data_IF_364531006550
#
_entry.id   IF_364531006550
#
_cell.length_a   1.000
_cell.length_b   1.000
_cell.length_c   1.000
_cell.angle_alpha   90.00
_cell.angle_beta   90.00
_cell.angle_gamma   90.00
#
_symmetry.space_group_name_H-M   'P 1'
#
loop_
_entity.id
_entity.type
_entity.pdbx_description
1 polymer ?
#
# COMPACT_ATOMS: atom_id res chain seq x y z
N UNK A 1 -7.93 -8.20 19.15
CA UNK A 1 -7.57 -7.66 17.30
C UNK A 1 -8.55 -9.83 17.13
N UNK A 2 -9.50 -9.87 16.33
CA UNK A 2 -9.69 -11.26 15.93
C UNK A 2 -8.58 -11.20 14.40
N UNK A 3 -7.87 -12.44 14.75
CA UNK A 3 -6.87 -13.08 13.94
C UNK A 3 -7.87 -12.80 12.31
N UNK A 4 -9.10 -13.73 12.34
CA UNK A 4 -9.48 -13.91 10.97
C UNK A 4 -9.30 -12.53 10.61
N UNK A 5 -9.76 -11.25 10.87
CA UNK A 5 -9.78 -9.86 10.30
C UNK A 5 -8.12 -9.44 10.10
N UNK A 6 -7.04 -9.92 10.80
CA UNK A 6 -5.94 -9.63 10.45
C UNK A 6 -5.78 -10.81 9.49
N UNK A 7 -5.23 -11.72 8.98
CA UNK A 7 -5.99 -12.40 8.03
C UNK A 7 -6.44 -12.22 7.00
N UNK A 8 -7.62 -11.80 7.19
CA UNK A 8 -8.17 -11.00 5.60
C UNK A 8 -7.41 -9.86 5.07
N UNK A 9 -7.19 -9.15 5.65
CA UNK A 9 -6.36 -7.70 5.02
C UNK A 9 -4.99 -7.93 4.81
N UNK A 10 -4.62 -9.29 5.61
CA UNK A 10 -3.46 -9.50 4.94
C UNK A 10 -3.52 -10.63 3.90
N UNK A 11 -4.38 -11.32 3.75
CA UNK A 11 -4.55 -12.13 2.49
C UNK A 11 -5.08 -11.14 1.23
N UNK A 12 -5.71 -9.77 1.73
CA UNK A 12 -6.04 -9.11 0.45
C UNK A 12 -4.97 -7.75 0.23
N UNK A 13 -3.68 -8.17 0.72
CA UNK A 13 -2.57 -7.36 0.55
C UNK A 13 -1.34 -8.17 -0.26
N UNK A 14 -1.68 -9.65 -0.19
CA UNK A 14 -1.07 -10.71 -0.84
C UNK A 14 -1.47 -11.12 -2.04
N UNK A 15 -2.82 -11.47 -1.70
CA UNK A 15 -3.59 -12.49 -2.51
C UNK A 15 -4.64 -11.47 -3.58
N UNK A 16 -5.21 -10.36 -3.56
CA UNK A 16 -5.78 -9.42 -4.56
C UNK A 16 -4.77 -8.89 -5.80
N UNK A 17 -4.49 -10.07 -6.41
CA UNK A 17 -3.33 -9.66 -7.12
C UNK A 17 -1.89 -9.10 -6.83
N UNK A 18 -1.25 -8.96 -7.91
CA UNK A 18 0.71 -8.54 -6.97
C UNK A 18 0.54 -7.12 -6.55
N UNK A 19 -0.69 -6.25 -6.20
CA UNK A 19 -0.08 -5.07 -6.20
C UNK A 19 -1.23 -4.26 -5.19
N UNK A 20 -1.43 -4.80 -3.75
CA UNK A 20 -2.24 -3.88 -2.89
C UNK A 20 -1.26 -3.35 -1.71
N UNK A 21 -0.16 -4.09 -1.63
CA UNK A 21 0.87 -3.55 -0.83
C UNK A 21 1.26 -1.96 -1.30
N UNK A 22 1.13 -2.28 -2.61
CA UNK A 22 1.76 -0.68 -3.06
C UNK A 22 0.25 0.35 -2.94
N UNK A 23 -1.12 -0.12 -2.94
CA UNK A 23 -2.20 0.25 -3.14
C UNK A 23 -1.98 1.47 -1.51
N UNK A 24 -2.02 0.52 -0.51
CA UNK A 24 -1.98 1.08 0.65
C UNK A 24 -0.86 1.86 1.52
N UNK A 25 0.90 1.66 0.29
CA UNK A 25 1.82 2.61 0.99
C UNK A 25 1.71 3.69 0.18
N UNK A 26 1.02 4.05 -0.95
CA UNK A 26 1.21 4.65 -2.32
C UNK A 26 -0.29 5.65 -1.63
N UNK A 27 -0.73 4.88 -0.77
CA UNK A 27 -2.21 6.02 -1.06
C UNK A 27 -2.06 7.27 -0.22
N UNK A 28 -2.30 8.83 -0.80
CA UNK A 28 -1.83 9.88 -0.47
C UNK A 28 -2.47 10.28 1.28
N UNK A 29 -2.07 10.78 1.85
CA UNK A 29 -2.45 11.83 3.33
C UNK A 29 -3.46 12.53 2.42
N UNK A 30 -4.37 12.60 3.06
CA UNK A 30 -5.49 13.43 3.23
C UNK A 30 -6.79 12.90 4.02
N UNK A 31 -7.38 14.38 4.51
CA UNK A 31 -8.31 14.10 6.02
C UNK A 31 -9.35 14.18 4.66
N UNK A 32 -11.12 13.55 5.56
CA UNK A 32 -12.12 13.39 4.84
C UNK A 32 -12.09 14.38 4.42
N UNK A 33 -13.19 14.42 3.15
CA UNK A 33 -13.33 16.21 2.45
C UNK A 33 -12.30 16.50 1.98
N UNK A 34 -10.81 16.72 2.10
CA UNK A 34 -10.45 16.84 1.69
C UNK A 34 -9.73 16.47 0.74
N UNK A 35 -8.90 17.29 -0.06
CA UNK A 35 -8.12 17.18 -1.22
C UNK A 35 -6.76 16.28 -0.85
N UNK A 36 -6.16 15.49 -1.19
CA UNK A 36 -4.66 14.56 -1.26
C UNK A 36 -3.71 15.83 -2.06
N UNK A 37 -2.31 15.47 -1.15
CA UNK A 37 -1.57 16.18 -2.02
C UNK A 37 -0.89 15.87 -3.33
N UNK A 38 -0.90 16.90 -4.10
CA UNK A 38 -0.98 16.66 -5.28
C UNK A 38 0.10 15.73 -5.54
N UNK A 39 1.29 15.88 -5.40
CA UNK A 39 2.47 15.07 -5.90
C UNK A 39 2.27 13.60 -5.71
N UNK A 40 1.64 13.25 -3.95
CA UNK A 40 1.23 11.89 -3.48
C UNK A 40 0.47 11.20 -4.70
N UNK A 41 -0.71 11.99 -4.95
CA UNK A 41 -1.40 11.73 -5.90
C UNK A 41 -1.05 11.47 -7.18
N UNK A 42 -0.50 12.03 -7.77
CA UNK A 42 0.46 11.84 -8.95
C UNK A 42 1.44 10.10 -9.08
N UNK A 43 1.49 10.31 -8.06
CA UNK A 43 2.77 9.38 -7.76
C UNK A 43 1.35 7.62 -7.26
N UNK A 44 0.78 7.96 -6.55
CA UNK A 44 -0.59 6.56 -6.69
C UNK A 44 -0.77 6.26 -7.98
N UNK A 45 -1.44 7.40 -8.51
CA UNK A 45 -1.95 7.35 -9.81
C UNK A 45 -1.20 6.68 -10.78
N UNK A 46 -0.03 7.12 -10.93
CA UNK A 46 0.98 6.91 -11.86
C UNK A 46 1.47 4.72 -11.58
N UNK A 47 1.74 4.32 -10.43
CA UNK A 47 1.91 2.94 -9.89
C UNK A 47 0.54 2.39 -10.42
N UNK A 48 -0.40 2.98 -9.88
CA UNK A 48 -1.57 2.10 -10.34
C UNK A 48 -2.62 1.59 -11.32
N UNK A 49 -2.04 2.94 -11.91
CA UNK A 49 -2.01 2.50 -13.85
C UNK A 49 -1.24 2.11 -14.74
N UNK A 50 -0.53 1.31 -14.22
CA UNK A 50 0.26 0.11 -14.68
C UNK A 50 0.09 -1.12 -14.02
N UNK A 51 -0.32 -1.09 -12.87
CA UNK A 51 -0.86 -2.22 -11.95
C UNK A 51 -2.46 -2.35 -12.47
N UNK A 52 -3.69 -1.46 -12.75
CA UNK A 52 -4.34 -1.87 -13.15
C UNK A 52 -4.70 -3.07 -14.34
N UNK A 53 -3.61 -2.54 -15.65
CA UNK A 53 -3.93 -2.95 -17.03
C UNK A 53 -2.97 -4.17 -16.66
N UNK A 54 -2.00 -4.47 -16.28
CA UNK A 54 -1.34 -5.88 -16.09
C UNK A 54 -0.03 -5.71 -17.39
N UNK A 55 -0.34 -4.57 -18.15
CA UNK A 55 0.35 -4.65 -19.52
C UNK A 55 1.93 -3.97 -18.63
N UNK A 56 2.87 -4.95 -18.34
CA UNK A 56 4.13 -4.22 -17.75
C UNK A 56 5.15 -3.61 -18.88
N UNK A 57 4.49 -3.53 -19.95
CA UNK A 57 5.22 -2.83 -21.45
C UNK A 57 4.92 -1.29 -21.23
N UNK A 58 3.82 -0.37 -20.77
CA UNK A 58 3.92 0.63 -20.24
C UNK A 58 2.83 1.15 -22.01
N UNK A 59 2.36 0.21 -22.20
CA UNK A 59 1.58 0.63 -23.60
C UNK A 59 0.07 1.69 -24.03
N UNK A 60 -0.53 1.83 -22.62
CA UNK A 60 -1.26 2.62 -22.36
C UNK A 60 -1.78 4.39 -22.06
N UNK A 61 -1.31 5.17 -22.59
CA UNK A 61 -0.94 6.06 -22.25
C UNK A 61 -2.09 6.91 -20.71
N UNK A 62 -1.07 7.07 -19.80
CA UNK A 62 -1.90 7.75 -19.04
C UNK A 62 -2.58 9.71 -19.44
N UNK A 63 -3.97 9.74 -19.87
CA UNK A 63 -4.07 10.74 -20.27
C UNK A 63 -4.91 11.25 -19.04
N UNK A 64 -5.47 12.21 -19.39
CA UNK A 64 -6.41 13.34 -18.49
C UNK A 64 -7.33 12.91 -18.05
N UNK A 65 -8.38 11.75 -18.85
CA UNK A 65 -9.60 11.17 -18.90
C UNK A 65 -9.22 9.72 -18.00
N UNK A 66 -8.10 9.12 -18.53
CA UNK A 66 -7.78 8.05 -17.41
C UNK A 66 -7.19 8.34 -15.94
N UNK A 67 -6.43 9.16 -16.06
CA UNK A 67 -6.30 9.57 -14.17
C UNK A 67 -7.18 10.12 -13.71
N UNK A 68 -8.06 10.62 -14.24
CA UNK A 68 -9.63 10.74 -13.59
C UNK A 68 -9.99 9.26 -12.98
N UNK A 69 -10.31 8.00 -14.39
CA UNK A 69 -11.09 7.14 -13.54
C UNK A 69 -10.68 6.46 -12.69
N UNK A 70 -8.58 6.63 -12.81
CA UNK A 70 -8.23 5.83 -11.75
C UNK A 70 -8.46 6.46 -10.01
N UNK A 71 -8.52 7.88 -10.18
CA UNK A 71 -8.96 8.51 -9.19
C UNK A 71 -9.66 8.49 -8.69
N UNK A 72 -11.40 8.34 -9.37
CA UNK A 72 -12.43 7.82 -9.03
C UNK A 72 -12.99 6.45 -8.46
N UNK A 73 -12.05 5.77 -9.13
CA UNK A 73 -11.76 4.23 -8.35
C UNK A 73 -11.96 3.91 -7.06
N UNK A 74 -10.67 4.89 -6.89
CA UNK A 74 -9.94 4.69 -5.30
C UNK A 74 -10.49 5.51 -4.56
N UNK A 75 -10.76 7.26 -4.87
CA UNK A 75 -10.94 7.80 -4.51
C UNK A 75 -12.56 8.71 -4.07
N UNK A 76 -13.12 9.15 -3.28
CA UNK A 76 -14.54 9.80 -3.20
C UNK A 76 -14.17 11.82 -3.60
N UNK A 77 -14.68 11.81 -3.91
CA UNK A 77 -15.01 13.55 -3.79
C UNK A 77 -13.66 14.47 -4.42
N UNK A 78 -12.95 13.98 -4.87
CA UNK A 78 -11.06 14.45 -5.48
C UNK A 78 -11.67 15.66 -6.46
N UNK A 79 -11.90 16.44 -6.69
CA UNK A 79 -11.64 17.34 -7.68
C UNK A 79 -10.62 17.45 -8.76
N UNK A 80 -10.01 17.03 -9.81
CA UNK A 80 -8.57 17.00 -9.91
C UNK A 80 -8.92 17.94 -11.42
N UNK A 81 -7.58 19.13 -11.22
CA UNK A 81 -6.85 20.24 -11.62
C UNK A 81 -5.91 20.02 -12.07
N UNK A 82 -5.40 19.36 -13.66
CA UNK A 82 -4.32 18.83 -14.46
C UNK A 82 -3.08 19.75 -14.13
N UNK A 83 -1.82 18.99 -13.99
CA UNK A 83 -0.73 19.94 -14.08
C UNK A 83 0.18 18.98 -13.58
N UNK A 84 1.56 19.26 -13.83
CA UNK A 84 2.86 18.66 -13.51
C UNK A 84 2.58 18.43 -12.13
N UNK A 85 3.62 17.41 -11.44
CA UNK A 85 4.00 17.05 -10.52
C UNK A 85 5.62 16.30 -10.39
N UNK A 86 6.56 16.60 -9.21
CA UNK A 86 7.56 16.02 -9.07
C UNK A 86 7.65 14.78 -9.83
N UNK A 87 6.78 13.50 -9.72
CA UNK A 87 6.90 12.24 -10.34
C UNK A 87 6.12 12.51 -11.87
N UNK A 88 5.25 13.33 -12.39
CA UNK A 88 4.63 13.00 -13.52
C UNK A 88 4.85 14.74 -14.38
N UNK A 89 4.96 14.76 -15.42
CA UNK A 89 4.98 16.15 -16.66
C UNK A 89 3.86 15.69 -17.42
N UNK A 90 2.54 16.88 -17.26
CA UNK A 90 1.83 17.13 -17.68
C UNK A 90 1.77 18.07 -18.89
N UNK A 91 1.20 17.29 -20.00
CA UNK A 91 1.36 18.34 -21.65
C UNK A 91 0.64 17.98 -22.80
N UNK A 92 -0.02 18.58 -23.33
CA UNK A 92 -1.21 17.95 -24.02
C UNK A 92 -1.90 16.98 -23.98
N UNK A 93 -3.07 16.83 -22.43
CA UNK A 93 -3.67 16.20 -22.31
C UNK A 93 -3.37 14.62 -21.98
N UNK A 94 -2.08 14.42 -21.83
CA UNK A 94 -1.21 13.56 -21.04
C UNK A 94 -0.09 13.60 -20.14
N UNK A 95 0.15 12.40 -19.29
CA UNK A 95 1.29 12.69 -18.31
C UNK A 95 2.34 11.77 -18.55
N UNK A 96 3.45 11.98 -18.40
CA UNK A 96 4.64 11.32 -18.88
C UNK A 96 5.13 11.15 -17.37
N UNK A 97 5.95 10.25 -17.37
CA UNK A 97 7.00 9.57 -16.33
C UNK A 97 8.25 10.39 -15.89
N UNK A 98 8.80 11.30 -15.01
CA UNK A 98 9.86 11.92 -14.54
C UNK A 98 10.93 11.12 -14.70
N UNK A 99 10.71 10.36 -14.04
CA UNK A 99 11.51 8.96 -13.79
C UNK A 99 11.42 9.21 -12.18
N UNK A 100 11.31 8.11 -11.63
CA UNK A 100 11.61 7.77 -9.85
C UNK A 100 11.61 6.33 -9.93
N UNK A 101 12.08 6.19 -8.24
CA UNK A 101 11.62 4.65 -7.89
C UNK A 101 10.81 4.46 -6.77
N UNK A 102 10.40 3.28 -6.56
CA UNK A 102 9.48 2.71 -5.58
C UNK A 102 10.11 1.61 -5.14
N UNK A 103 11.36 1.70 -4.55
CA UNK A 103 11.72 0.57 -3.88
C UNK A 103 11.05 0.27 -2.59
N UNK A 104 11.33 -1.62 -2.54
CA UNK A 104 11.18 -2.17 -1.34
C UNK A 104 9.12 -2.20 -1.15
N UNK A 105 8.92 -2.95 -0.10
CA UNK A 105 7.45 -2.56 0.40
C UNK A 105 7.04 -2.49 1.65
N UNK A 106 5.61 -2.49 1.78
CA UNK A 106 5.15 -2.04 3.20
C UNK A 106 3.90 -3.02 3.75
N UNK A 107 4.14 -3.81 4.57
CA UNK A 107 2.56 -4.69 4.88
C UNK A 107 2.56 -4.37 6.08
N UNK A 108 1.13 -4.39 5.76
CA UNK A 108 0.32 -3.91 7.00
C UNK A 108 -0.69 -4.74 8.10
N UNK A 109 -0.34 -4.43 9.39
CA UNK A 109 -1.49 -5.60 10.03
C UNK A 109 -2.54 -4.20 10.67
N UNK A 110 -3.66 -4.93 10.64
CA UNK A 110 -4.62 -4.25 11.02
C UNK A 110 -4.59 -4.17 12.66
N UNK A 111 -4.72 -3.03 13.41
CA UNK A 111 -4.55 -2.91 15.07
C UNK A 111 -6.17 -2.38 15.76
N UNK A 112 -7.02 -1.52 14.43
CA UNK A 112 -8.54 -1.49 15.39
C UNK A 112 -9.03 -1.54 13.81
N UNK A 113 -10.09 -1.88 13.68
CA UNK A 113 -11.57 -1.75 12.82
C UNK A 113 -13.04 -1.19 13.63
N UNK A 114 -13.22 0.11 13.60
CA UNK A 114 -14.64 0.50 13.71
C UNK A 114 -15.90 1.13 12.64
N UNK A 115 -16.93 0.79 12.63
CA UNK A 115 -18.10 1.10 11.68
C UNK A 115 -18.03 2.71 12.09
N UNK A 116 -17.81 3.84 11.31
CA UNK A 116 -17.88 5.45 11.16
C UNK A 116 -19.56 5.55 10.47
N UNK A 117 -19.98 4.80 10.15
CA UNK A 117 -21.46 5.10 9.20
C UNK A 117 -21.72 3.91 8.74
N UNK A 118 -23.16 4.05 7.75
CA UNK A 118 -23.78 3.12 7.06
C UNK A 118 -22.82 2.68 5.60
N UNK A 119 -22.37 1.65 5.70
CA UNK A 119 -20.94 1.42 4.42
C UNK A 119 -19.83 1.63 4.98
N UNK A 120 -19.45 2.58 5.81
CA UNK A 120 -18.40 3.48 6.03
C UNK A 120 -17.48 2.74 7.26
N UNK A 121 -16.17 2.38 7.55
CA UNK A 121 -15.63 2.21 7.85
C UNK A 121 -13.97 2.88 8.15
N UNK A 122 -13.45 2.77 9.29
CA UNK A 122 -12.46 3.51 10.33
C UNK A 122 -11.11 2.37 10.56
N UNK A 123 -10.00 2.09 9.69
CA UNK A 123 -9.36 0.75 10.42
C UNK A 123 -7.98 1.50 10.70
N UNK A 124 -7.43 1.09 11.53
CA UNK A 124 -5.81 1.65 12.37
C UNK A 124 -4.95 0.36 11.39
N UNK A 125 -3.81 0.49 11.59
CA UNK A 125 -2.75 -0.22 11.08
C UNK A 125 -1.18 -0.11 11.72
N UNK A 126 -0.95 -1.13 11.90
CA UNK A 126 1.01 -1.02 12.30
C UNK A 126 1.41 -1.50 10.77
N UNK A 127 2.14 -0.22 9.84
CA UNK A 127 3.04 -1.08 8.90
C UNK A 127 4.42 -1.63 9.12
N UNK A 128 5.18 -2.44 8.58
CA UNK A 128 6.30 -2.89 8.25
C UNK A 128 7.15 -2.81 7.30
N UNK A 129 7.86 -1.86 6.96
CA UNK A 129 8.83 -1.73 5.80
C UNK A 129 10.11 -2.81 5.45
N UNK A 130 10.26 -2.90 4.02
CA UNK A 130 11.13 -4.08 3.55
C UNK A 130 11.57 -2.81 2.62
N UNK A 131 13.30 -3.48 2.53
CA UNK A 131 13.94 -3.34 1.17
C UNK A 131 13.43 -4.44 -0.12
N UNK A 132 14.01 -3.58 -0.98
CA UNK A 132 14.08 -4.63 -2.49
C UNK A 132 15.70 -4.78 -2.81
N UNK A 133 15.98 -6.13 -3.07
CA UNK A 133 15.46 -7.06 -2.66
C UNK A 133 15.53 -7.47 -1.22
N UNK A 134 14.55 -7.66 0.07
CA UNK A 134 14.35 -8.37 1.24
C UNK A 134 14.27 -10.02 0.69
N UNK A 135 14.70 -10.76 0.92
CA UNK A 135 14.59 -12.21 1.11
C UNK A 135 15.56 -13.19 2.06
N UNK A 136 14.69 -14.25 2.29
CA UNK A 136 16.02 -15.34 2.76
C UNK A 136 16.94 -15.42 2.65
N UNK A 137 17.43 -15.27 0.59
CA UNK A 137 18.43 -15.52 0.11
C UNK A 137 19.22 -14.61 0.55
N UNK A 138 19.40 -13.35 1.00
CA UNK A 138 19.75 -12.08 0.88
C UNK A 138 20.45 -12.30 2.15
N UNK A 139 22.02 -11.39 2.21
CA UNK A 139 22.93 -11.41 2.75
C UNK A 139 22.88 -10.51 4.22
N UNK A 140 22.97 -10.89 5.33
CA UNK A 140 21.82 -10.54 6.87
C UNK A 140 22.90 -9.10 6.50
N UNK A 141 23.84 -8.69 5.60
CA UNK A 141 24.59 -6.87 6.00
C UNK A 141 23.65 -6.39 4.96
N UNK A 142 22.98 -7.18 3.47
CA UNK A 142 22.27 -5.98 2.82
C UNK A 142 20.49 -6.23 2.80
N UNK A 143 20.21 -6.36 3.66
CA UNK A 143 18.60 -6.53 4.20
C UNK A 143 18.30 -5.31 4.98
N UNK A 144 17.04 -4.87 4.93
CA UNK A 144 16.50 -3.79 6.11
C UNK A 144 16.31 -4.57 7.62
N UNK A 145 15.84 -3.91 8.43
CA UNK A 145 16.22 -4.40 9.79
C UNK A 145 14.83 -5.66 9.74
N UNK A 146 13.69 -5.00 9.28
CA UNK A 146 12.65 -6.21 9.47
C UNK A 146 12.93 -7.13 9.08
N UNK A 147 13.86 -7.58 8.15
CA UNK A 147 13.99 -8.83 7.47
C UNK A 147 14.91 -9.22 8.50
N UNK A 148 15.95 -8.59 8.91
CA UNK A 148 16.99 -9.10 9.75
C UNK A 148 15.99 -10.03 10.94
N UNK A 149 15.15 -9.05 11.50
CA UNK A 149 14.33 -9.16 12.82
C UNK A 149 13.35 -10.40 12.61
N UNK A 150 13.37 -11.33 11.34
CA UNK A 150 12.04 -12.35 10.38
C UNK A 150 13.29 -13.46 10.37
N UNK A 151 14.34 -13.27 9.75
CA UNK A 151 15.62 -14.27 9.96
C UNK A 151 16.07 -14.34 11.33
N UNK A 152 15.96 -13.96 12.60
CA UNK A 152 16.40 -14.08 13.36
C UNK A 152 15.33 -14.50 14.52
N UNK A 153 14.12 -14.06 14.41
CA UNK A 153 12.80 -15.18 14.69
C UNK A 153 12.79 -16.33 13.93
N UNK A 154 13.07 -16.62 13.04
CA UNK A 154 13.42 -17.98 12.24
C UNK A 154 14.16 -18.86 12.46
N UNK A 155 15.01 -18.39 12.70
CA UNK A 155 16.24 -18.76 12.93
C UNK A 155 16.80 -19.73 11.78
N UNK A 156 17.90 -20.89 11.77
CA UNK A 156 18.72 -21.33 10.88
C UNK A 156 17.81 -22.58 10.15
N UNK A 157 17.10 -22.22 9.06
CA UNK A 157 16.38 -23.29 8.38
C UNK A 157 14.99 -23.03 7.53
N UNK A 158 14.63 -21.57 7.58
CA UNK A 158 13.57 -21.42 7.27
C UNK A 158 13.14 -20.33 6.11
N UNK A 159 14.36 -20.76 5.23
CA UNK A 159 14.14 -20.18 3.40
C UNK A 159 13.13 -20.99 2.95
N UNK A 160 12.96 -22.46 3.05
CA UNK A 160 11.81 -23.01 2.84
C UNK A 160 10.53 -22.86 2.45
N UNK A 161 10.30 -21.75 3.64
CA UNK A 161 8.62 -21.23 3.62
C UNK A 161 8.25 -20.30 3.19
N UNK A 162 9.32 -19.32 2.47
CA UNK A 162 9.15 -18.16 1.77
C UNK A 162 8.65 -17.20 2.44
N UNK A 163 9.75 -16.06 1.90
CA UNK A 163 9.28 -14.35 2.93
C UNK A 163 7.68 -13.87 3.23
N UNK A 164 6.86 -14.25 2.41
CA UNK A 164 5.00 -13.55 2.36
C UNK A 164 4.61 -14.30 3.73
N UNK A 165 5.14 -15.62 3.34
CA UNK A 165 4.05 -16.81 4.03
C UNK A 165 4.85 -16.26 6.00
N UNK A 166 5.59 -16.68 5.71
CA UNK A 166 6.76 -16.14 7.32
C UNK A 166 5.67 -14.95 8.04
N UNK A 167 6.07 -13.92 7.12
CA UNK A 167 5.62 -12.83 7.08
C UNK A 167 4.21 -12.71 7.97
N UNK A 168 2.97 -13.30 7.23
CA UNK A 168 1.95 -13.60 7.47
C UNK A 168 1.82 -14.43 8.53
N UNK A 169 2.55 -15.26 9.16
CA UNK A 169 2.30 -15.95 10.42
C UNK A 169 2.67 -14.57 11.59
N UNK A 170 4.34 -14.18 10.98
CA UNK A 170 4.28 -13.12 12.37
C UNK A 170 3.15 -12.47 12.62
N UNK A 171 2.53 -11.83 11.65
CA UNK A 171 1.79 -10.65 11.90
C UNK A 171 0.32 -11.20 12.44
N UNK A 172 -0.14 -12.48 12.24
CA UNK A 172 -1.27 -12.98 13.27
C UNK A 172 -0.88 -12.90 14.57
N UNK A 173 0.06 -13.31 15.15
CA UNK A 173 0.50 -13.32 16.57
C UNK A 173 -0.11 -12.00 16.89
N UNK A 174 0.15 -11.83 18.41
CA UNK A 174 -0.34 -10.77 19.78
C UNK A 174 0.72 -9.97 20.01
N UNK A 175 2.02 -10.71 20.10
CA UNK A 175 3.39 -10.03 20.43
C UNK A 175 4.17 -9.37 19.10
N UNK A 176 3.34 -9.85 17.37
CA UNK A 176 4.13 -9.34 16.39
C UNK A 176 5.05 -8.16 16.81
N UNK A 177 4.33 -6.97 17.38
CA UNK A 177 5.63 -5.82 17.38
C UNK A 177 6.82 -5.79 18.65
N UNK A 178 6.93 -7.01 19.21
CA UNK A 178 8.38 -7.55 19.70
C UNK A 178 9.28 -7.86 18.92
N UNK A 179 8.51 -8.74 17.67
CA UNK A 179 10.06 -9.05 16.19
C UNK A 179 10.12 -8.33 15.37
N UNK A 180 9.00 -7.33 15.20
CA UNK A 180 8.84 -6.49 14.27
C UNK A 180 8.77 -4.83 14.50
N UNK A 181 10.23 -4.20 14.31
CA UNK A 181 9.80 -2.23 14.11
C UNK A 181 8.63 -1.79 13.22
N UNK A 182 7.81 -1.37 13.78
CA UNK A 182 6.60 -0.14 13.65
C UNK A 182 7.54 0.86 12.83
N UNK A 183 7.26 0.84 11.44
CA UNK A 183 7.99 2.18 10.79
C UNK A 183 6.47 2.94 10.46
N UNK A 184 5.45 2.95 10.04
CA UNK A 184 4.18 3.78 10.05
C UNK A 184 3.35 3.19 10.50
N UNK A 185 1.66 4.04 11.15
CA UNK A 185 0.36 3.67 11.73
C UNK A 185 -0.25 4.69 10.47
N UNK A 186 -0.81 3.81 9.71
CA UNK A 186 -1.69 4.97 8.93
C UNK A 186 -3.48 4.48 9.60
N UNK A 187 -3.97 5.19 9.88
CA UNK A 187 -5.73 5.64 10.06
C UNK A 187 -6.58 5.58 8.53
N UNK A 188 -6.65 4.72 7.62
CA UNK A 188 -7.80 4.74 6.90
C UNK A 188 -9.46 5.10 7.03
N UNK A 189 -10.05 5.61 6.40
CA UNK A 189 -11.47 5.64 6.27
C UNK A 189 -12.29 5.24 4.93
N UNK A 190 -12.50 3.95 4.95
CA UNK A 190 -13.26 3.84 3.39
C UNK A 190 -14.47 3.14 3.57
N UNK A 191 -14.91 3.22 1.94
CA UNK A 191 -16.04 2.04 1.76
C UNK A 191 -15.71 1.12 1.24
N UNK A 192 -16.85 0.09 1.07
CA UNK A 192 -16.74 -1.14 0.74
C UNK A 192 -16.94 -0.91 -0.52
N UNK A 193 -16.55 -1.91 -1.87
CA UNK A 193 -16.93 -1.88 -3.07
C UNK A 193 -17.32 -3.33 -3.66
N UNK A 194 -18.48 -3.28 -4.48
CA UNK A 194 -18.61 -4.92 -4.99
C UNK A 194 -17.30 -5.64 -5.72
N UNK A 195 -16.41 -5.00 -6.12
CA UNK A 195 -15.38 -5.57 -6.79
C UNK A 195 -14.26 -5.99 -5.69
N UNK A 196 -14.38 -7.22 -5.68
CA UNK A 196 -13.36 -7.71 -4.33
C UNK A 196 -12.03 -7.04 -5.14
N UNK A 197 -11.63 -7.44 -6.21
CA UNK A 197 -10.17 -6.65 -6.91
C UNK A 197 -9.75 -5.59 -5.65
N UNK A 198 -10.46 -4.36 -6.25
CA UNK A 198 -10.57 -3.25 -5.47
C UNK A 198 -11.58 -2.78 -4.25
N UNK A 199 -11.64 -3.81 -3.21
CA UNK A 199 -12.44 -3.25 -2.22
C UNK A 199 -12.81 -2.50 -1.52
N UNK A 200 -11.98 -1.41 -1.49
CA UNK A 200 -12.12 -0.47 -0.93
C UNK A 200 -12.20 1.36 -1.56
N UNK A 201 -12.97 2.36 -1.54
CA UNK A 201 -13.07 2.92 -2.31
C UNK A 201 -12.47 4.40 -0.93
N UNK A 202 -11.71 4.71 -0.26
CA UNK A 202 -11.01 6.16 0.12
C UNK A 202 -11.60 6.88 0.50
N UNK A 203 -11.80 7.32 1.68
CA UNK A 203 -12.23 8.86 2.20
C UNK A 203 -11.36 9.34 2.80
N UNK A 204 -10.32 8.82 3.84
CA UNK A 204 -9.43 9.82 4.26
C UNK A 204 -8.13 8.61 4.42
N UNK A 205 -6.85 9.45 4.72
CA UNK A 205 -5.73 8.10 5.32
C UNK A 205 -4.79 9.74 5.63
N UNK A 206 -4.67 9.01 7.07
CA UNK A 206 -3.55 9.77 7.29
C UNK A 206 -2.41 8.86 8.44
N UNK A 207 -1.13 9.19 7.89
CA UNK A 207 -0.15 8.46 8.27
C UNK A 207 0.79 9.06 9.23
N UNK A 208 1.07 8.36 10.46
CA UNK A 208 2.30 8.75 11.44
C UNK A 208 3.18 7.79 11.11
N UNK A 209 4.86 8.25 10.85
CA UNK A 209 5.83 7.83 10.24
C UNK A 209 6.76 7.74 11.84
N UNK A 210 7.06 6.79 12.21
CA UNK A 210 8.02 6.32 13.40
C UNK A 210 8.94 6.31 13.03
N UNK A 211 10.03 7.33 13.49
CA UNK A 211 11.34 7.29 13.16
C UNK A 211 12.19 6.84 14.35
#
# INVERSE_FOLDING_TARGET
MDENLVRLFYDYQIESGPNVCYEWRLLPDFGSGKKPDWDQLTQFVAIMSIRIDRDYFGKIPLTAQRFKEIVERFLTGVEIKHRSSVYLDFSNGEYTATGWDVTGSTYYRLTSLSKAGEGIYTATFDGFSFREPDDFSSPYTAVSDNMKALMDYCGEGSADAGFRHILGEVLKRPDYAEILKRDQQPEITFELTDDPRYAFRYLSCKRIYMY
#
